data_IF_631081729924
#
_entry.id   IF_631081729924
#
_cell.length_a   1.000
_cell.length_b   1.000
_cell.length_c   1.000
_cell.angle_alpha   90.00
_cell.angle_beta   90.00
_cell.angle_gamma   90.00
#
_symmetry.space_group_name_H-M   'P 1'
#
loop_
_entity.id
_entity.type
_entity.pdbx_description
1 polymer ?
#
# COMPACT_ATOMS: atom_id res chain seq x y z
N UNK A 1 -3.77 -10.30 -11.73
CA UNK A 1 -4.51 -9.62 -10.91
C UNK A 1 -5.05 -10.65 -9.86
N UNK A 2 -4.67 -10.81 -8.43
CA UNK A 2 -5.39 -11.58 -7.73
C UNK A 2 -7.18 -11.34 -6.98
N UNK A 3 -7.74 -11.00 -7.65
CA UNK A 3 -8.86 -11.18 -6.70
C UNK A 3 -9.12 -11.26 -4.79
N UNK A 4 -8.89 -10.80 -4.29
CA UNK A 4 -9.01 -10.73 -2.75
C UNK A 4 -10.47 -10.84 -2.25
N UNK A 5 -11.51 -11.51 -2.90
CA UNK A 5 -12.65 -11.61 -2.87
C UNK A 5 -12.84 -12.50 -0.89
N UNK A 6 -12.82 -11.95 -0.07
CA UNK A 6 -12.84 -12.31 1.12
C UNK A 6 -12.86 -12.86 2.50
N UNK A 7 -11.26 -11.59 2.37
CA UNK A 7 -10.58 -11.48 3.76
C UNK A 7 -10.66 -9.88 3.87
N UNK A 8 -11.35 -9.48 4.75
CA UNK A 8 -11.18 -7.84 5.66
C UNK A 8 -9.74 -7.65 6.63
N UNK A 9 -9.23 -8.40 6.85
CA UNK A 9 -7.76 -8.47 7.67
C UNK A 9 -6.66 -9.15 7.35
N UNK A 10 -6.31 -8.67 5.94
CA UNK A 10 -5.06 -9.30 5.49
C UNK A 10 -4.00 -7.81 5.88
N UNK A 11 -2.56 -7.88 5.99
CA UNK A 11 -1.81 -7.51 5.89
C UNK A 11 -0.73 -7.18 5.17
N UNK A 12 -0.53 -6.06 4.01
CA UNK A 12 0.08 -6.09 2.64
C UNK A 12 1.49 -5.14 3.00
N UNK A 13 2.50 -6.00 2.81
CA UNK A 13 3.99 -4.86 2.44
C UNK A 13 3.97 -4.39 1.31
N UNK A 14 3.87 -2.98 1.53
CA UNK A 14 3.78 -2.13 0.64
C UNK A 14 5.35 -1.61 0.25
N UNK A 15 5.86 -1.24 -1.15
CA UNK A 15 6.70 -0.73 -1.47
C UNK A 15 7.01 0.46 -2.85
N UNK A 16 7.65 1.39 -1.87
CA UNK A 16 7.55 2.35 -3.08
C UNK A 16 8.76 2.35 -4.23
N UNK A 17 7.99 1.96 -5.74
CA UNK A 17 8.86 2.16 -6.48
C UNK A 17 10.10 2.47 -6.73
N UNK A 18 10.03 3.79 -6.75
CA UNK A 18 10.73 5.35 -6.85
C UNK A 18 12.11 4.78 -5.65
N UNK A 19 11.79 4.72 -4.74
CA UNK A 19 12.77 4.71 -3.68
C UNK A 19 12.90 3.63 -2.86
N UNK A 20 12.52 2.22 -3.28
CA UNK A 20 12.83 1.13 -2.57
C UNK A 20 11.90 1.38 -1.02
N UNK A 21 11.51 2.41 -0.27
CA UNK A 21 11.06 2.64 1.01
C UNK A 21 9.66 1.94 1.33
N UNK A 22 9.91 0.74 2.18
CA UNK A 22 8.77 -0.03 1.67
C UNK A 22 7.86 -0.04 3.43
N UNK A 23 6.36 -0.55 3.77
CA UNK A 23 5.98 -0.36 5.06
C UNK A 23 4.92 -1.65 4.75
N UNK A 24 4.53 -1.95 6.23
CA UNK A 24 3.73 -3.08 6.15
C UNK A 24 2.13 -2.09 6.33
N UNK A 25 0.98 -2.15 5.37
CA UNK A 25 0.19 -1.42 5.69
C UNK A 25 -1.50 -2.63 5.65
N UNK A 26 -2.38 -2.42 6.49
CA UNK A 26 -3.37 -2.98 6.89
C UNK A 26 -4.59 -2.14 5.33
N UNK A 27 -4.80 -2.78 4.49
CA UNK A 27 -5.49 -2.60 3.05
C UNK A 27 -6.80 -2.53 3.67
N UNK A 28 -7.54 -1.45 3.58
CA UNK A 28 -9.24 -1.22 4.28
C UNK A 28 -10.20 -1.21 3.38
N UNK A 29 -10.21 -0.96 1.55
CA UNK A 29 -10.57 -1.49 0.71
C UNK A 29 -10.25 -1.08 -0.54
N UNK A 30 -10.46 -1.90 -1.29
CA UNK A 30 -9.90 -2.08 -2.75
C UNK A 30 -11.28 -1.40 -3.45
N UNK A 31 -11.25 -0.12 -3.46
CA UNK A 31 -12.69 0.84 -4.10
C UNK A 31 -12.67 1.14 -5.27
N UNK A 32 -12.84 0.17 -5.71
CA UNK A 32 -14.04 -0.27 -7.74
C UNK A 32 -13.12 0.45 -8.61
N UNK A 33 -11.77 1.13 -8.75
CA UNK A 33 -11.21 1.75 -9.75
C UNK A 33 -9.71 1.17 -9.67
N UNK A 34 -9.30 0.66 -8.87
CA UNK A 34 -8.26 -0.17 -9.31
C UNK A 34 -6.93 0.34 -8.76
N UNK A 35 -7.14 1.08 -7.71
CA UNK A 35 -5.85 1.70 -6.28
C UNK A 35 -6.17 1.12 -5.07
N UNK A 36 -5.67 1.63 -4.58
CA UNK A 36 -4.77 1.35 -3.15
C UNK A 36 -5.21 2.12 -2.00
N UNK A 37 -6.02 2.30 -1.38
CA UNK A 37 -6.13 3.45 -0.38
C UNK A 37 -5.22 2.99 0.91
N UNK A 38 -4.28 3.74 1.04
CA UNK A 38 -3.32 3.50 2.07
C UNK A 38 -3.57 4.47 2.96
N UNK A 39 -3.46 4.37 4.81
CA UNK A 39 -3.63 5.17 6.02
C UNK A 39 -2.67 6.30 5.57
N UNK A 40 -2.59 7.48 5.71
CA UNK A 40 -1.48 8.99 5.80
C UNK A 40 -0.51 8.76 6.23
N UNK A 41 -0.25 7.77 7.26
CA UNK A 41 1.21 7.52 8.25
C UNK A 41 1.96 7.05 7.38
N UNK A 42 1.42 5.47 6.77
CA UNK A 42 2.15 5.16 6.32
C UNK A 42 2.36 5.39 4.60
N UNK A 43 1.88 5.96 3.87
CA UNK A 43 1.90 6.78 2.91
C UNK A 43 3.34 7.68 3.15
N UNK A 44 3.39 8.56 3.96
CA UNK A 44 4.37 9.40 4.34
C UNK A 44 5.92 8.56 5.05
N UNK A 45 5.35 7.05 5.62
CA UNK A 45 6.88 6.43 5.69
C UNK A 45 7.41 6.04 4.32
N UNK A 46 6.83 5.35 3.30
CA UNK A 46 7.41 5.28 2.19
C UNK A 46 7.59 6.43 1.04
N UNK A 47 6.61 7.57 1.61
CA UNK A 47 6.98 8.91 0.15
C UNK A 47 8.38 9.98 0.73
N UNK A 48 9.51 8.72 0.65
CA UNK A 48 10.82 9.07 1.50
C UNK A 48 11.57 10.41 0.95
N UNK A 49 11.20 10.32 -1.01
CA UNK A 49 11.68 11.62 -1.65
C UNK A 49 10.20 12.56 -1.83
N UNK A 50 9.63 12.74 -1.44
CA UNK A 50 8.29 13.49 -1.55
C UNK A 50 7.59 13.76 -2.58
N UNK A 51 7.80 12.73 -3.46
CA UNK A 51 7.59 12.60 -4.89
C UNK A 51 5.91 12.27 -4.70
N UNK A 52 5.59 11.29 -3.70
CA UNK A 52 4.13 11.11 -4.08
C UNK A 52 3.23 12.05 -3.46
N UNK A 53 3.43 13.28 -2.86
CA UNK A 53 2.83 14.25 -2.11
C UNK A 53 3.02 15.18 -3.38
N UNK A 54 3.76 15.65 -4.43
CA UNK A 54 4.12 16.54 -5.07
C UNK A 54 3.14 16.19 -6.30
N UNK A 55 2.54 14.58 -6.73
CA UNK A 55 2.17 13.74 -7.31
C UNK A 55 0.87 14.09 -7.52
N UNK A 56 0.55 13.60 -5.44
CA UNK A 56 -0.67 12.87 -5.17
C UNK A 56 -1.46 11.65 -5.24
N UNK A 57 -0.47 10.86 -5.46
CA UNK A 57 -0.12 9.47 -5.25
C UNK A 57 1.28 8.93 -5.88
N UNK A 58 1.05 7.92 -5.25
CA UNK A 58 2.80 6.78 -5.40
C UNK A 58 2.54 5.80 -5.94
N UNK A 59 3.45 5.21 -6.97
CA UNK A 59 3.27 4.06 -7.54
C UNK A 59 4.25 2.83 -6.57
N UNK A 60 3.74 1.94 -6.38
CA UNK A 60 3.70 1.27 -5.43
C UNK A 60 3.82 -0.48 -6.04
N UNK A 61 4.71 -1.39 -5.37
CA UNK A 61 4.52 -2.83 -5.58
C UNK A 61 4.10 -2.96 -4.12
N UNK A 62 3.04 -4.58 -4.12
CA UNK A 62 2.25 -4.60 -3.00
C UNK A 62 2.34 -6.62 -2.61
N UNK A 63 2.71 -7.01 -1.88
CA UNK A 63 2.27 -8.38 -1.60
C UNK A 63 1.96 -8.50 -0.23
N UNK A 64 1.42 -9.72 -0.32
CA UNK A 64 0.43 -9.94 1.33
C UNK A 64 0.95 -10.15 2.09
N UNK A 65 1.22 -10.40 3.32
CA UNK A 65 2.26 -11.04 4.51
C UNK A 65 1.13 -11.37 5.35
N UNK A 66 1.37 -12.48 5.68
CA UNK A 66 0.27 -13.46 6.50
C UNK A 66 0.91 -12.52 7.91
N UNK A 67 0.10 -11.94 8.74
CA UNK A 67 0.34 -11.87 10.14
C UNK A 67 0.36 -13.17 10.69
N UNK A 68 1.36 -13.64 11.10
CA UNK A 68 1.48 -14.24 12.57
C UNK A 68 1.52 -13.52 13.50
N UNK A 69 0.04 -14.14 13.93
CA UNK A 69 -0.87 -13.31 15.10
C UNK A 69 0.52 -13.43 16.43
#
# INVERSE_FOLDING_TARGET
MRNLEGNSHGSFLVTNTATAASAVARVVDQCSTGGLDLDVAVFRQIDTDGGGMANGHLVVDYEFVDCQD
#
